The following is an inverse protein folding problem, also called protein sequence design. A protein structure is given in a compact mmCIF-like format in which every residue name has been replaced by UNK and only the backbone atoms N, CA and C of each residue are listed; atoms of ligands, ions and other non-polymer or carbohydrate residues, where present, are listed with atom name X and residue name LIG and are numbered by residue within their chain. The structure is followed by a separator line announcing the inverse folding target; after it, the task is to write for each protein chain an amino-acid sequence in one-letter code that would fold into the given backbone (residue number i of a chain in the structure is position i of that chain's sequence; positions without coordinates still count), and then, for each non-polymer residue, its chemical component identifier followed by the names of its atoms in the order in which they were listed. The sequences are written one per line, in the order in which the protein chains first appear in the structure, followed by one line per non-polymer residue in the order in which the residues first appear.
data_IF_903049432354
#
_entry.id   IF_903049432354
#
_cell.length_a   1.000
_cell.length_b   1.000
_cell.length_c   1.000
_cell.angle_alpha   90.00
_cell.angle_beta   90.00
_cell.angle_gamma   90.00
#
_symmetry.space_group_name_H-M   'P 1'
#
loop_
_entity.id
_entity.type
_entity.pdbx_description
1 polymer ?
#
# COMPACT_ATOMS: atom_id res chain seq x y z
N UNK A 1 -18.64 -26.75 13.92
CA UNK A 1 -18.27 -26.07 14.28
C UNK A 1 -17.07 -25.55 13.24
N UNK A 2 -17.26 -24.30 12.50
CA UNK A 2 -16.07 -23.97 11.73
C UNK A 2 -15.09 -23.35 11.65
N UNK A 3 -13.71 -24.20 11.54
CA UNK A 3 -12.42 -23.89 11.22
C UNK A 3 -11.88 -22.15 11.17
N UNK A 4 -11.58 -21.67 12.62
CA UNK A 4 -10.93 -20.16 11.96
C UNK A 4 -9.66 -20.20 11.04
N UNK A 5 -10.34 -19.62 10.23
CA UNK A 5 -9.43 -19.13 8.89
C UNK A 5 -7.64 -18.49 9.39
N UNK A 6 -6.91 -19.01 10.47
CA UNK A 6 -5.70 -18.37 10.94
C UNK A 6 -4.75 -17.65 9.67
N UNK A 7 -5.05 -18.28 8.70
CA UNK A 7 -3.84 -17.97 7.72
C UNK A 7 -4.38 -16.61 6.52
N UNK A 8 -5.41 -16.17 6.59
CA UNK A 8 -5.61 -15.01 5.55
C UNK A 8 -4.50 -14.24 5.07
N UNK A 9 -4.15 -14.42 3.73
CA UNK A 9 -3.14 -13.52 3.03
C UNK A 9 -3.16 -12.23 3.27
N UNK A 10 -2.16 -11.89 3.71
CA UNK A 10 -2.47 -10.16 3.87
C UNK A 10 -1.84 -9.33 2.98
N UNK A 11 -2.13 -8.20 2.53
CA UNK A 11 -1.63 -7.14 0.98
C UNK A 11 -0.26 -6.80 1.22
N UNK A 12 0.56 -7.15 0.52
CA UNK A 12 2.21 -6.48 0.73
C UNK A 12 1.95 -5.48 -0.38
N UNK A 13 3.02 -4.84 0.02
CA UNK A 13 3.36 -3.33 -0.88
C UNK A 13 4.73 -3.08 -0.95
N UNK A 14 4.95 -2.54 -1.93
CA UNK A 14 6.39 -1.95 -1.65
C UNK A 14 6.45 -0.56 -2.42
N UNK A 15 7.70 0.54 -1.52
CA UNK A 15 7.53 1.76 -2.22
C UNK A 15 8.93 2.49 -1.47
N UNK A 16 8.86 3.59 -1.63
CA UNK A 16 10.33 4.23 -1.46
C UNK A 16 10.25 4.97 0.15
N UNK A 17 11.37 4.86 0.95
CA UNK A 17 11.64 5.67 2.14
C UNK A 17 11.76 7.06 1.82
N UNK A 18 10.71 8.14 2.33
CA UNK A 18 10.86 9.55 2.15
C UNK A 18 11.29 9.87 3.71
N UNK A 19 11.29 9.64 5.02
CA UNK A 19 11.47 9.96 6.17
C UNK A 19 11.87 8.77 7.24
N UNK A 20 12.97 9.19 7.52
CA UNK A 20 13.31 7.99 9.10
C UNK A 20 13.47 9.07 10.02
N UNK A 21 13.14 10.40 10.56
CA UNK A 21 13.22 11.40 11.50
C UNK A 21 12.62 10.75 12.75
N UNK A 22 11.94 9.45 13.23
CA UNK A 22 10.68 8.98 14.18
C UNK A 22 11.80 8.01 14.87
N UNK A 23 11.54 7.77 15.72
CA UNK A 23 12.46 6.29 16.58
C UNK A 23 11.64 5.11 15.98
N UNK A 24 12.16 4.33 15.47
CA UNK A 24 11.78 2.82 15.31
C UNK A 24 10.42 2.83 13.98
N UNK A 25 10.62 4.18 13.25
CA UNK A 25 9.29 4.13 12.60
C UNK A 25 9.96 5.07 11.19
N UNK A 26 9.45 4.48 10.17
CA UNK A 26 9.71 5.55 8.92
C UNK A 26 8.25 5.57 7.40
N UNK A 27 8.77 6.43 7.29
CA UNK A 27 7.49 7.68 6.35
C UNK A 27 7.71 6.96 4.74
N UNK A 28 7.08 5.82 4.43
CA UNK A 28 7.15 5.00 3.00
C UNK A 28 6.10 5.81 1.91
N UNK A 29 6.43 6.20 1.18
CA UNK A 29 5.30 6.45 -0.28
C UNK A 29 5.34 5.34 -1.68
N UNK A 30 4.12 4.68 -1.66
CA UNK A 30 3.58 3.43 -2.03
C UNK A 30 2.78 4.42 -3.46
N UNK A 31 3.46 4.37 -4.70
CA UNK A 31 2.97 4.58 -5.65
C UNK A 31 1.81 3.34 -5.84
N UNK A 32 0.82 4.24 -6.45
CA UNK A 32 -0.68 3.59 -7.24
C UNK A 32 -0.81 4.05 -8.99
N UNK A 33 -1.48 2.98 -9.76
CA UNK A 33 -1.70 3.68 -10.59
C UNK A 33 -3.17 3.49 -10.69
N UNK A 34 -3.88 4.80 -10.51
CA UNK A 34 -5.46 4.50 -10.29
C UNK A 34 -5.69 5.34 -11.80
N UNK A 35 -7.09 4.79 -12.48
CA UNK A 35 -7.82 5.54 -13.36
C UNK A 35 -7.99 6.94 -13.30
N UNK A 36 -8.06 7.81 -13.07
CA UNK A 36 -8.21 9.49 -13.37
C UNK A 36 -10.14 9.23 -13.52
N UNK A 37 -11.17 9.19 -12.60
CA UNK A 37 -12.61 8.52 -13.11
C UNK A 37 -13.16 9.34 -13.97
N UNK A 38 -13.05 10.58 -14.34
CA UNK A 38 -13.75 10.97 -15.51
C UNK A 38 -12.56 11.04 -16.98
N UNK A 39 -11.91 10.59 -16.88
CA UNK A 39 -10.56 10.54 -18.14
C UNK A 39 -9.92 9.12 -18.36
N UNK A 40 -10.06 8.41 -17.31
CA UNK A 40 -9.79 6.81 -17.51
C UNK A 40 -8.77 6.57 -17.66
N UNK A 41 -7.61 7.55 -17.67
CA UNK A 41 -5.96 7.81 -18.00
C UNK A 41 -5.31 7.38 -16.79
N UNK A 42 -4.69 7.02 -16.75
CA UNK A 42 -3.58 5.87 -15.64
C UNK A 42 -2.76 7.33 -15.45
N UNK A 43 -3.07 7.55 -13.88
CA UNK A 43 -2.46 8.22 -13.24
C UNK A 43 -1.20 7.82 -12.38
N UNK A 44 -0.35 8.19 -12.24
CA UNK A 44 0.55 7.55 -10.64
C UNK A 44 0.25 8.74 -9.77
N UNK A 45 -0.49 8.04 -8.45
CA UNK A 45 -0.40 9.03 -7.45
C UNK A 45 0.28 7.92 -6.03
#
# INVERSE_FOLDING_TARGET
MMEKAWHLKRKELVGVVVSDKMDKTVVVKVDRKEAHPLYKKHIIK
#
